data_IF_461924317597
#
_entry.id   IF_461924317597
#
_cell.length_a   1.000
_cell.length_b   1.000
_cell.length_c   1.000
_cell.angle_alpha   90.00
_cell.angle_beta   90.00
_cell.angle_gamma   90.00
#
_symmetry.space_group_name_H-M   'P 1'
#
loop_
_entity.id
_entity.type
_entity.pdbx_description
1 polymer ?
#
# COMPACT_ATOMS: atom_id res chain seq x y z
N UNK A 1 -6.74 -5.86 21.62
CA UNK A 1 -7.84 -6.84 20.39
C UNK A 1 -6.69 -6.29 18.84
N UNK A 2 -6.76 -6.99 18.58
CA UNK A 2 -5.78 -6.70 17.53
C UNK A 2 -6.65 -5.67 16.17
N UNK A 3 -5.89 -4.83 15.50
CA UNK A 3 -6.42 -4.10 14.70
C UNK A 3 -5.49 -4.02 13.65
N UNK A 4 -6.07 -4.59 11.79
CA UNK A 4 -5.03 -4.83 10.84
C UNK A 4 -5.38 -3.22 9.89
N UNK A 5 -3.83 -2.97 9.88
CA UNK A 5 -4.26 -2.34 8.72
C UNK A 5 -3.71 -2.25 7.39
N UNK A 6 -4.44 -2.42 6.38
CA UNK A 6 -3.60 -2.71 4.94
C UNK A 6 -3.34 -1.40 4.38
N UNK A 7 -1.99 -1.85 3.72
CA UNK A 7 -1.39 0.04 2.11
C UNK A 7 -1.14 -1.43 1.22
N UNK A 8 -1.43 -0.74 0.18
CA UNK A 8 -0.95 -1.10 -1.13
C UNK A 8 -0.10 -0.50 -1.83
N UNK A 9 0.63 -0.91 -2.65
CA UNK A 9 1.73 0.07 -3.48
C UNK A 9 2.50 -0.86 -4.57
N UNK A 10 3.35 -0.41 -5.68
CA UNK A 10 4.51 -1.24 -6.36
C UNK A 10 5.81 -1.20 -5.40
N UNK A 11 6.19 -0.53 -4.74
CA UNK A 11 7.34 -0.27 -3.96
C UNK A 11 8.64 -1.21 -4.65
N UNK A 12 8.74 -0.14 -6.00
CA UNK A 12 9.70 -0.95 -7.37
C UNK A 12 10.68 0.12 -7.48
N UNK A 13 11.73 0.62 -6.83
CA UNK A 13 11.42 -0.05 -5.52
C UNK A 13 11.27 0.49 -3.88
N UNK A 14 11.25 0.11 -3.20
CA UNK A 14 10.90 0.39 -1.69
C UNK A 14 11.64 1.14 -1.49
N UNK A 15 11.29 2.79 -0.56
CA UNK A 15 11.95 3.44 -0.35
C UNK A 15 12.08 4.08 0.92
N UNK A 16 12.55 5.14 1.62
CA UNK A 16 12.36 5.81 2.92
C UNK A 16 10.71 6.04 2.49
N UNK A 17 10.69 6.99 1.89
CA UNK A 17 8.86 7.67 1.97
C UNK A 17 8.37 6.29 2.31
N UNK A 18 8.67 5.18 1.57
CA UNK A 18 7.31 4.18 1.66
C UNK A 18 7.27 3.47 3.51
N UNK A 19 8.57 3.63 3.82
CA UNK A 19 8.67 3.35 5.03
C UNK A 19 7.83 4.31 6.35
N UNK A 20 8.18 5.25 6.19
CA UNK A 20 7.37 6.39 6.88
C UNK A 20 5.85 6.02 6.70
N UNK A 21 5.54 5.87 5.40
CA UNK A 21 4.01 5.94 5.14
C UNK A 21 3.86 4.43 5.59
N UNK A 22 4.24 3.61 5.87
CA UNK A 22 4.21 2.24 6.71
C UNK A 22 3.81 2.29 8.33
N UNK A 23 4.63 2.94 8.72
CA UNK A 23 4.59 3.55 9.93
C UNK A 23 3.43 4.41 10.71
N UNK A 24 3.58 5.41 9.88
CA UNK A 24 2.23 6.57 10.04
C UNK A 24 1.41 5.45 10.07
N UNK A 25 0.82 4.44 8.91
CA UNK A 25 -0.46 4.03 8.78
C UNK A 25 -0.57 2.52 9.92
N UNK A 26 0.44 1.73 10.26
CA UNK A 26 0.31 1.59 11.43
C UNK A 26 0.12 1.70 12.86
N UNK A 27 0.44 3.01 12.90
CA UNK A 27 0.18 3.60 14.19
C UNK A 27 -1.51 3.86 14.57
N UNK A 28 -2.59 3.26 13.60
CA UNK A 28 -3.67 3.40 14.07
C UNK A 28 -4.43 2.27 14.32
N UNK A 29 -3.69 1.03 13.91
CA UNK A 29 -3.79 -0.24 14.31
C UNK A 29 -2.67 -0.62 14.68
N UNK A 30 -2.74 -2.16 15.23
CA UNK A 30 -2.22 -3.19 15.92
C UNK A 30 -0.78 -3.87 14.63
N UNK A 31 -1.48 -4.38 13.71
CA UNK A 31 -0.44 -4.97 12.75
C UNK A 31 -0.81 -4.01 11.37
N UNK A 32 0.19 -4.14 10.86
CA UNK A 32 0.27 -3.60 9.06
C UNK A 32 0.45 -5.01 8.22
N UNK A 33 -0.49 -5.18 7.28
CA UNK A 33 -0.67 -5.52 6.44
C UNK A 33 -0.40 -4.48 5.06
N UNK A 34 0.77 -5.64 4.07
CA UNK A 34 1.41 -4.57 2.72
C UNK A 34 0.83 -5.44 1.96
N UNK A 35 0.08 -4.95 0.88
CA UNK A 35 -0.36 -5.46 -0.83
C UNK A 35 0.71 -5.03 -1.43
N UNK A 36 1.52 -5.87 -1.94
CA UNK A 36 2.67 -5.64 -3.32
C UNK A 36 2.19 -6.08 -4.43
N UNK A 37 1.70 -4.96 -5.81
CA UNK A 37 1.02 -4.77 -6.75
C UNK A 37 2.04 -6.16 -7.72
N UNK A 38 1.73 -6.61 -8.58
CA UNK A 38 2.63 -7.90 -9.16
C UNK A 38 2.83 -7.03 -10.37
N UNK A 39 3.85 -8.29 -11.04
CA UNK A 39 4.53 -7.78 -12.42
C UNK A 39 3.85 -7.73 -13.43
N UNK A 40 2.70 -8.26 -13.19
CA UNK A 40 2.16 -7.88 -14.64
C UNK A 40 1.57 -6.18 -14.19
N UNK A 41 0.85 -5.99 -13.30
CA UNK A 41 0.54 -4.72 -13.07
C UNK A 41 1.80 -3.62 -12.87
N UNK A 42 2.40 -4.00 -13.06
CA UNK A 42 4.21 -3.21 -12.73
C UNK A 42 4.63 -2.77 -14.21
N UNK A 43 3.97 -4.05 -15.21
CA UNK A 43 4.39 -4.27 -16.76
C UNK A 43 3.14 -3.28 -17.54
N UNK A 44 2.15 -3.09 -17.02
CA UNK A 44 0.92 -2.14 -17.63
C UNK A 44 1.17 -0.67 -16.69
N UNK A 45 1.88 -0.65 -16.18
CA UNK A 45 1.67 1.20 -15.41
C UNK A 45 3.16 1.46 -16.26
N UNK A 46 3.86 0.83 -16.25
CA UNK A 46 5.50 1.42 -16.44
C UNK A 46 6.24 0.74 -17.55
N UNK A 47 5.63 -0.53 -17.88
CA UNK A 47 6.74 -1.22 -19.29
C UNK A 47 7.45 -2.18 -18.43
N UNK A 48 7.63 -1.97 -17.17
CA UNK A 48 8.92 -3.51 -16.88
C UNK A 48 9.05 -3.22 -15.06
N UNK A 49 9.10 -3.86 -14.31
CA UNK A 49 9.40 -3.38 -13.08
C UNK A 49 10.93 -3.64 -13.11
N UNK A 50 11.15 -2.85 -11.95
CA UNK A 50 12.29 -2.27 -11.89
C UNK A 50 13.11 -3.26 -11.04
N UNK A 51 11.81 -4.14 -10.05
CA UNK A 51 12.43 -5.41 -9.68
C UNK A 51 11.49 -6.07 -9.44
N UNK A 52 11.67 -8.22 -9.65
CA UNK A 52 10.74 -8.46 -9.64
C UNK A 52 10.13 -8.38 -8.31
N UNK A 53 8.36 -8.85 -8.32
CA UNK A 53 7.66 -9.02 -6.98
C UNK A 53 8.54 -9.99 -6.38
N UNK A 54 9.10 -10.98 -6.39
CA UNK A 54 9.76 -11.74 -5.21
C UNK A 54 10.48 -11.01 -4.32
N UNK A 55 11.36 -10.20 -5.03
CA UNK A 55 12.48 -9.28 -4.25
C UNK A 55 11.83 -7.88 -3.91
N UNK A 56 10.55 -7.48 -4.60
CA UNK A 56 10.42 -6.26 -3.34
C UNK A 56 9.45 -7.51 -2.05
N UNK A 57 8.82 -8.08 -2.52
CA UNK A 57 8.23 -8.64 -1.24
C UNK A 57 9.05 -9.30 0.00
N UNK A 58 10.19 -9.69 -0.67
CA UNK A 58 11.22 -9.63 0.17
C UNK A 58 11.92 -9.30 1.40
N UNK A 59 11.84 -7.84 0.37
CA UNK A 59 12.54 -6.64 1.05
C UNK A 59 11.47 -6.24 2.16
N UNK A 60 10.19 -6.19 1.54
CA UNK A 60 9.42 -5.68 2.44
C UNK A 60 8.97 -6.34 3.58
N UNK A 61 9.07 -7.87 3.67
CA UNK A 61 8.87 -8.69 4.71
C UNK A 61 9.90 -8.51 5.82
N UNK A 62 11.12 -8.01 5.18
CA UNK A 62 12.18 -7.89 6.18
C UNK A 62 12.20 -6.51 7.17
N UNK A 63 10.84 -5.84 6.62
CA UNK A 63 11.12 -4.24 7.77
C UNK A 63 9.94 -4.73 8.76
N UNK A 64 10.72 -3.81 9.70
CA UNK A 64 9.82 -4.20 11.34
C UNK A 64 8.38 -4.06 11.34
N UNK A 65 8.38 -2.78 10.82
CA UNK A 65 6.51 -2.69 11.07
C UNK A 65 5.91 -3.49 10.22
N UNK A 66 6.12 -4.16 9.46
CA UNK A 66 5.51 -4.91 8.80
C UNK A 66 5.38 -6.51 9.25
N UNK A 67 4.05 -6.48 9.67
CA UNK A 67 3.74 -7.77 9.84
C UNK A 67 3.40 -8.58 8.98
N UNK A 68 2.21 -8.63 7.56
CA UNK A 68 1.87 -9.39 6.70
C UNK A 68 2.10 -8.97 5.55
N UNK A 69 3.05 -9.73 4.58
CA UNK A 69 2.79 -9.30 3.02
C UNK A 69 1.80 -9.86 2.08
N UNK A 70 1.27 -9.83 1.01
CA UNK A 70 0.54 -10.50 0.39
C UNK A 70 0.72 -9.84 -0.95
N UNK A 71 1.15 -10.60 -1.87
CA UNK A 71 1.23 -10.57 -3.44
C UNK A 71 -0.21 -10.40 -4.01
N UNK A 72 -0.38 -8.96 -4.43
CA UNK A 72 -1.68 -8.93 -5.29
C UNK A 72 -1.86 -9.79 -6.73
N UNK A 73 -3.18 -10.14 -6.28
CA UNK A 73 -3.95 -11.14 -7.62
C UNK A 73 -4.48 -10.22 -8.93
N UNK A 74 -4.53 -8.87 -8.87
CA UNK A 74 -5.04 -8.10 -10.03
C UNK A 74 -4.70 -8.29 -10.87
N UNK A 75 -5.26 -7.90 -12.07
CA UNK A 75 -4.68 -7.86 -13.68
C UNK A 75 -4.95 -6.29 -13.59
N UNK A 76 -5.29 -5.55 -13.21
CA UNK A 76 -5.65 -3.81 -13.54
C UNK A 76 -4.43 -3.57 -12.50
N UNK A 77 -4.85 -1.86 -12.45
CA UNK A 77 -3.85 -0.84 -11.48
C UNK A 77 -4.41 -0.69 -10.09
N UNK A 78 -5.22 -1.64 -9.66
CA UNK A 78 -6.31 -1.66 -8.46
C UNK A 78 -5.75 -2.90 -7.63
N UNK A 79 -5.99 -2.92 -6.60
CA UNK A 79 -5.68 -4.00 -5.41
C UNK A 79 -7.66 -4.43 -5.07
N UNK A 80 -8.66 -4.55 -6.02
CA UNK A 80 -9.85 -4.93 -5.39
C UNK A 80 -10.25 -5.99 -5.57
N UNK A 81 -9.78 -6.97 -6.38
CA UNK A 81 -9.96 -7.94 -5.99
C UNK A 81 -9.07 -8.89 -5.25
N UNK A 82 -7.92 -8.35 -4.65
CA UNK A 82 -7.05 -8.52 -3.62
C UNK A 82 -8.03 -8.23 -2.11
N UNK A 83 -8.16 -6.92 -2.13
CA UNK A 83 -8.78 -6.75 -0.91
C UNK A 83 -10.28 -7.36 -0.91
N UNK A 84 -11.22 -8.10 -2.02
CA UNK A 84 -12.08 -8.87 -1.70
C UNK A 84 -11.99 -9.54 -1.25
N UNK A 85 -10.76 -10.79 -1.44
CA UNK A 85 -10.57 -12.15 -0.79
C UNK A 85 -9.53 -12.10 0.16
N UNK A 86 -9.02 -11.58 0.53
CA UNK A 86 -7.70 -11.32 1.52
C UNK A 86 -8.08 -11.90 2.90
N UNK A 87 -7.19 -13.09 3.52
CA UNK A 87 -7.33 -13.05 4.67
C UNK A 87 -6.07 -12.93 5.51
N UNK A 88 -6.18 -13.01 6.79
CA UNK A 88 -7.25 -12.00 7.77
C UNK A 88 -7.62 -10.73 7.04
N UNK A 89 -9.18 -10.21 7.09
CA UNK A 89 -9.75 -9.14 6.67
C UNK A 89 -8.97 -7.80 7.35
N UNK A 90 -8.68 -6.90 6.83
CA UNK A 90 -7.98 -5.73 7.25
C UNK A 90 -9.07 -4.85 8.10
N UNK A 91 -8.90 -4.51 8.72
CA UNK A 91 -9.87 -3.30 9.59
C UNK A 91 -9.82 -1.89 9.18
N UNK A 92 -8.81 -1.60 8.58
CA UNK A 92 -8.43 -0.34 7.95
C UNK A 92 -8.07 -0.91 6.32
N UNK A 93 -8.08 0.25 5.71
CA UNK A 93 -7.18 0.44 4.15
C UNK A 93 -6.70 2.12 3.81
N UNK A 94 -5.88 2.11 4.32
CA UNK A 94 -4.93 3.33 4.17
C UNK A 94 -4.44 3.62 2.86
N UNK A 95 -4.67 5.01 2.46
CA UNK A 95 -4.18 6.12 1.08
C UNK A 95 -3.03 6.85 1.47
N UNK A 96 -2.47 6.63 0.70
CA UNK A 96 -0.94 7.74 0.56
C UNK A 96 -1.46 8.71 -0.27
N UNK A 97 -0.12 9.77 -0.52
CA UNK A 97 -0.24 10.41 -1.54
C UNK A 97 -1.13 11.43 -1.95
N UNK A 98 -1.71 11.91 -2.82
CA UNK A 98 -2.76 12.13 -3.23
C UNK A 98 -4.32 11.62 -3.15
N UNK A 99 -4.54 10.67 -3.16
CA UNK A 99 -5.93 10.19 -3.32
C UNK A 99 -6.63 10.24 -1.89
N UNK A 100 -7.76 9.83 -2.26
CA UNK A 100 -8.77 10.51 -0.94
C UNK A 100 -9.54 8.85 -0.79
N UNK A 101 -10.37 8.69 -0.42
CA UNK A 101 -11.02 7.82 0.02
C UNK A 101 -12.69 7.62 -1.04
N UNK A 102 -12.90 9.25 -2.09
CA UNK A 102 -13.69 9.44 -2.47
C UNK A 102 -13.25 8.82 -4.03
N UNK A 103 -12.03 8.79 -4.39
CA UNK A 103 -11.53 8.94 -5.82
C UNK A 103 -11.06 7.36 -6.02
N UNK A 104 -10.82 6.76 -4.88
CA UNK A 104 -10.15 5.40 -5.46
C UNK A 104 -10.61 4.35 -5.60
N UNK A 105 -10.42 3.55 -6.78
CA UNK A 105 -11.49 2.46 -7.08
C UNK A 105 -11.70 1.41 -5.94
N UNK A 106 -10.80 1.37 -4.82
CA UNK A 106 -10.75 0.41 -3.53
C UNK A 106 -11.81 0.75 -2.75
N UNK A 107 -12.57 1.70 -3.13
CA UNK A 107 -13.77 2.38 -1.57
C UNK A 107 -14.92 1.47 -2.03
N UNK A 108 -15.17 0.84 -2.86
CA UNK A 108 -16.87 0.24 -3.03
C UNK A 108 -16.32 -1.17 -2.27
N UNK A 109 -15.15 -1.81 -2.50
CA UNK A 109 -14.84 -3.21 -2.01
C UNK A 109 -14.54 -3.04 -0.27
N UNK A 110 -13.90 -2.17 -0.01
CA UNK A 110 -13.59 -1.97 1.36
C UNK A 110 -15.03 -1.94 2.18
N UNK A 111 -15.88 -1.06 1.19
CA UNK A 111 -17.28 -0.51 1.63
C UNK A 111 -17.88 -2.12 2.11
N UNK A 112 -18.21 -3.02 1.37
CA UNK A 112 -18.54 -4.30 1.24
C UNK A 112 -18.08 -4.97 1.91
N UNK A 113 -16.68 -5.11 2.33
CA UNK A 113 -16.42 -6.16 3.49
C UNK A 113 -16.51 -5.60 4.95
N UNK A 114 -16.74 -4.03 5.11
CA UNK A 114 -16.73 -3.59 6.13
C UNK A 114 -15.10 -3.02 6.69
N UNK A 115 -14.86 -2.40 6.19
CA UNK A 115 -13.13 -1.98 6.18
C UNK A 115 -12.74 -0.47 5.78
N UNK A 116 -12.70 -0.24 6.73
CA UNK A 116 -12.55 1.08 6.85
C UNK A 116 -11.48 2.33 6.31
N UNK A 117 -11.30 3.30 5.06
CA UNK A 117 -11.20 3.90 4.65
C UNK A 117 -10.15 5.05 5.72
N UNK A 118 -9.06 5.14 5.21
CA UNK A 118 -7.92 6.50 5.49
C UNK A 118 -7.11 7.08 4.80
N UNK A 119 -7.26 7.88 4.65
CA UNK A 119 -6.55 8.92 3.92
C UNK A 119 -5.50 9.94 4.34
N UNK A 120 -4.71 10.43 3.48
CA UNK A 120 -3.61 11.14 3.75
C UNK A 120 -2.21 10.74 4.95
N UNK A 121 -2.33 9.32 4.75
CA UNK A 121 -1.33 9.40 5.29
C UNK A 121 0.14 9.57 4.08
N UNK A 122 1.07 10.11 4.99
CA UNK A 122 2.32 9.92 4.46
C UNK A 122 2.02 10.99 3.44
N UNK A 123 0.83 11.80 2.96
CA UNK A 123 0.82 12.47 2.00
C UNK A 123 2.16 14.32 2.26
N UNK A 124 1.63 14.54 3.29
CA UNK A 124 2.54 15.68 2.99
C UNK A 124 4.60 15.81 3.77
N UNK A 125 4.22 13.89 3.62
CA UNK A 125 6.12 13.61 3.88
C UNK A 125 6.75 12.68 2.91
N UNK A 126 5.90 12.30 2.34
CA UNK A 126 6.39 10.97 1.16
C UNK A 126 5.82 10.77 0.21
N UNK A 127 5.42 11.80 -0.07
CA UNK A 127 4.59 12.02 -1.97
C UNK A 127 6.29 12.13 -2.56
N UNK A 128 6.44 11.59 -3.45
CA UNK A 128 7.82 11.63 -4.29
C UNK A 128 7.61 12.68 -4.81
N UNK A 129 6.51 13.43 -5.26
CA UNK A 129 6.80 14.83 -6.00
C UNK A 129 7.31 15.91 -4.25
N UNK A 130 6.81 15.65 -3.10
CA UNK A 130 7.52 16.21 -2.06
C UNK A 130 8.92 16.11 -1.97
N UNK A 131 9.21 14.83 -1.87
CA UNK A 131 10.66 14.98 -1.42
C UNK A 131 11.71 15.66 -2.78
N UNK A 132 11.46 15.16 -3.71
CA UNK A 132 11.81 16.05 -5.15
C UNK A 132 11.78 17.90 -4.89
N UNK A 133 10.64 18.53 -4.45
CA UNK A 133 10.87 19.85 -3.90
C UNK A 133 11.19 19.53 -2.76
N UNK A 134 10.86 18.72 -1.53
CA UNK A 134 11.65 19.24 -0.02
C UNK A 134 13.03 19.35 -0.66
N UNK A 135 13.72 18.50 -1.34
CA UNK A 135 15.10 18.74 -1.32
C UNK A 135 15.48 20.40 -1.61
N UNK A 136 14.74 20.99 -1.93
CA UNK A 136 14.84 22.43 -2.23
C UNK A 136 14.11 23.45 -1.15
N UNK A 137 14.04 22.17 -0.19
CA UNK A 137 13.12 23.23 0.86
C UNK A 137 14.93 23.36 1.96
#
# INVERSE_FOLDING_TARGET
MEKIVCVSGYFDPVHVGHIEYFKKSKEIGTKLMVIVNNDLQAYKKKGRPFMPLEERVEIIRELKCVDIVVKSIDDDRTVCETLRTVEPKPDYFCNGGDQNNLTIPEGPVCESRGIELRDGFGEKIQSSSWLIKGASK
#
